data_IF_761651291711
#
_entry.id   IF_761651291711
#
_cell.length_a   1.000
_cell.length_b   1.000
_cell.length_c   1.000
_cell.angle_alpha   90.00
_cell.angle_beta   90.00
_cell.angle_gamma   90.00
#
_symmetry.space_group_name_H-M   'P 1'
#
loop_
_entity.id
_entity.type
_entity.pdbx_description
1 polymer ?
#
# COMPACT_ATOMS: atom_id res chain seq x y z
N UNK A 1 -20.21 29.77 2.41
CA UNK A 1 -19.46 29.51 0.94
C UNK A 1 -18.74 29.97 0.44
N UNK A 2 -18.15 30.91 0.68
CA UNK A 2 -17.23 31.76 -0.06
C UNK A 2 -15.71 30.22 0.12
N UNK A 3 -15.69 29.60 1.24
CA UNK A 3 -14.56 28.83 1.10
C UNK A 3 -14.83 27.46 0.15
N UNK A 4 -16.06 27.36 0.16
CA UNK A 4 -16.49 26.14 -0.42
C UNK A 4 -16.17 26.37 -1.95
N UNK A 5 -16.26 27.20 -2.28
CA UNK A 5 -16.41 27.80 -4.01
C UNK A 5 -14.42 27.85 -4.05
N UNK A 6 -13.73 28.39 -2.87
CA UNK A 6 -12.43 28.62 -3.48
C UNK A 6 -11.56 27.29 -3.05
N UNK A 7 -12.39 26.33 -2.64
CA UNK A 7 -11.10 25.27 -2.59
C UNK A 7 -12.04 24.33 -3.67
N UNK A 8 -13.23 24.51 -4.27
CA UNK A 8 -13.35 23.62 -5.73
C UNK A 8 -12.24 24.57 -6.52
N UNK A 9 -12.64 25.89 -7.03
CA UNK A 9 -11.81 26.17 -7.49
C UNK A 9 -10.37 25.36 -7.52
N UNK A 10 -9.64 25.57 -6.48
CA UNK A 10 -8.20 24.86 -6.14
C UNK A 10 -8.42 23.59 -6.61
N UNK A 11 -9.25 22.63 -6.68
CA UNK A 11 -9.08 21.19 -6.59
C UNK A 11 -9.30 20.53 -8.06
N UNK A 12 -8.06 19.15 -8.06
CA UNK A 12 -7.85 19.09 -9.59
C UNK A 12 -9.44 18.06 -9.49
N UNK A 13 -10.49 18.38 -10.48
CA UNK A 13 -11.57 17.55 -10.73
C UNK A 13 -11.22 16.48 -11.49
N UNK A 14 -10.49 16.02 -12.02
CA UNK A 14 -10.10 14.70 -12.43
C UNK A 14 -9.39 14.04 -11.45
N UNK A 15 -8.70 14.28 -10.80
CA UNK A 15 -7.89 13.24 -9.89
C UNK A 15 -9.14 13.33 -8.74
N UNK A 16 -9.49 13.88 -8.19
CA UNK A 16 -11.17 13.94 -7.58
C UNK A 16 -11.54 12.87 -7.54
N UNK A 17 -11.98 12.72 -9.21
CA UNK A 17 -13.17 11.98 -9.51
C UNK A 17 -12.67 10.43 -10.04
N UNK A 18 -11.53 10.37 -10.06
CA UNK A 18 -10.66 8.84 -10.18
C UNK A 18 -10.43 8.51 -8.97
N UNK A 19 -10.32 9.13 -7.80
CA UNK A 19 -10.24 8.55 -6.69
C UNK A 19 -11.47 8.44 -6.03
N UNK A 20 -12.79 9.06 -6.49
CA UNK A 20 -14.25 8.51 -6.10
C UNK A 20 -14.26 7.47 -6.75
N UNK A 21 -14.16 7.21 -7.97
CA UNK A 21 -14.38 6.38 -9.25
C UNK A 21 -13.97 5.27 -8.52
N UNK A 22 -12.56 4.83 -8.50
CA UNK A 22 -11.68 3.55 -7.76
C UNK A 22 -12.39 3.21 -6.50
N UNK A 23 -12.82 4.01 -5.45
CA UNK A 23 -12.89 3.88 -4.28
C UNK A 23 -14.56 3.15 -4.20
N UNK A 24 -15.67 3.40 -4.97
CA UNK A 24 -16.52 3.22 -5.48
C UNK A 24 -16.74 1.93 -6.04
N UNK A 25 -15.61 1.72 -7.22
CA UNK A 25 -15.05 0.45 -7.56
C UNK A 25 -14.66 -0.63 -7.26
N UNK A 26 -14.14 -0.53 -5.90
CA UNK A 26 -13.62 -1.36 -4.73
C UNK A 26 -14.85 -1.68 -4.14
N UNK A 27 -16.03 -0.75 -3.40
CA UNK A 27 -16.84 -1.59 -3.08
C UNK A 27 -17.99 -2.25 -3.80
N UNK A 28 -18.13 -1.99 -4.71
CA UNK A 28 -18.92 -2.97 -5.75
C UNK A 28 -18.18 -3.93 -6.15
N UNK A 29 -16.69 -3.94 -6.45
CA UNK A 29 -16.39 -5.44 -6.51
C UNK A 29 -16.52 -6.42 -4.83
N UNK A 30 -16.19 -5.70 -4.11
CA UNK A 30 -16.68 -6.36 -2.54
C UNK A 30 -18.03 -6.88 -2.64
N UNK A 31 -18.77 -6.31 -3.06
CA UNK A 31 -20.41 -6.20 -3.09
C UNK A 31 -20.44 -7.79 -3.78
N UNK A 32 -20.17 -7.84 -5.05
CA UNK A 32 -20.43 -8.47 -5.84
C UNK A 32 -19.74 -9.50 -6.04
N UNK A 33 -18.87 -9.79 -5.54
CA UNK A 33 -18.03 -10.72 -4.22
C UNK A 33 -18.89 -11.94 -3.10
N UNK A 34 -19.23 -10.27 -2.38
CA UNK A 34 -20.64 -11.03 -1.34
C UNK A 34 -21.21 -11.72 -1.71
N UNK A 35 -22.41 -10.98 -2.88
CA UNK A 35 -23.33 -11.64 -3.17
C UNK A 35 -23.20 -13.08 -4.61
N UNK A 36 -21.70 -13.39 -4.71
CA UNK A 36 -21.74 -14.59 -5.82
C UNK A 36 -21.20 -15.38 -4.06
N UNK A 37 -20.95 -15.57 -3.21
CA UNK A 37 -20.48 -15.78 -1.86
C UNK A 37 -21.96 -16.73 -0.77
N UNK A 38 -22.90 -15.47 -1.32
CA UNK A 38 -24.36 -16.31 -0.97
C UNK A 38 -24.98 -16.26 -1.79
N UNK A 39 -25.39 -17.92 -2.30
CA UNK A 39 -26.09 -18.17 -3.21
C UNK A 39 -27.40 -17.50 -3.76
N UNK A 40 -26.82 -16.24 -4.16
CA UNK A 40 -28.22 -15.39 -4.48
C UNK A 40 -29.20 -15.15 -3.01
N UNK A 41 -30.12 -14.59 -3.57
CA UNK A 41 -31.99 -14.14 -2.89
C UNK A 41 -31.94 -15.43 -2.99
N UNK A 42 -31.64 -16.74 -1.80
CA UNK A 42 -32.66 -17.86 -1.93
C UNK A 42 -33.81 -17.75 -0.72
N UNK A 43 -34.94 -17.70 -0.96
CA UNK A 43 -35.68 -17.87 -0.17
C UNK A 43 -35.96 -19.54 0.07
N UNK A 44 -36.15 -19.80 1.42
CA UNK A 44 -36.47 -21.22 1.01
C UNK A 44 -37.57 -21.31 0.99
N UNK A 45 -38.37 -22.14 0.20
CA UNK A 45 -39.63 -22.34 -0.29
C UNK A 45 -40.51 -22.89 0.84
N UNK A 46 -39.94 -23.14 2.00
CA UNK A 46 -41.23 -23.98 3.12
C UNK A 46 -41.03 -23.20 4.27
N UNK A 47 -40.39 -22.32 4.61
CA UNK A 47 -40.12 -20.95 5.66
C UNK A 47 -40.66 -19.74 5.12
N UNK A 48 -40.09 -19.28 3.82
CA UNK A 48 -40.43 -17.92 3.69
C UNK A 48 -38.69 -17.38 4.09
N UNK A 49 -37.79 -17.67 4.82
CA UNK A 49 -36.92 -16.91 5.51
C UNK A 49 -35.86 -16.63 3.84
N UNK A 50 -35.19 -15.67 4.00
CA UNK A 50 -33.98 -15.11 2.85
C UNK A 50 -32.96 -16.22 3.61
N UNK A 51 -32.50 -17.10 3.07
CA UNK A 51 -31.61 -18.08 3.09
C UNK A 51 -30.41 -17.54 2.63
N UNK A 52 -29.07 -17.15 2.90
CA UNK A 52 -28.33 -16.81 1.80
C UNK A 52 -27.83 -15.25 1.78
N UNK A 53 -27.91 -14.66 2.59
CA UNK A 53 -27.39 -13.12 2.78
C UNK A 53 -26.09 -13.46 2.60
N UNK A 54 -25.05 -12.96 1.60
CA UNK A 54 -24.21 -12.79 1.64
C UNK A 54 -23.57 -12.28 2.39
N UNK A 55 -21.79 -12.31 3.09
CA UNK A 55 -21.23 -11.42 3.85
C UNK A 55 -20.96 -10.03 3.61
N UNK A 56 -22.06 -9.08 3.55
CA UNK A 56 -21.25 -7.93 2.79
C UNK A 56 -20.45 -6.74 4.09
N UNK A 57 -20.20 -7.64 5.02
CA UNK A 57 -19.64 -6.70 5.94
C UNK A 57 -18.37 -6.48 5.59
N UNK A 58 -17.25 -6.79 4.35
CA UNK A 58 -16.36 -6.49 3.74
C UNK A 58 -16.54 -5.13 3.06
N UNK A 59 -17.69 -5.09 2.30
CA UNK A 59 -18.14 -3.97 1.74
C UNK A 59 -18.97 -3.11 2.22
N UNK A 60 -19.63 -3.10 3.31
CA UNK A 60 -19.81 -1.98 4.34
C UNK A 60 -18.69 -1.18 5.06
N UNK A 61 -17.72 -2.06 5.86
CA UNK A 61 -16.12 -1.76 6.12
C UNK A 61 -15.67 -0.84 4.95
N UNK A 62 -15.81 -1.30 3.75
CA UNK A 62 -14.53 -0.54 2.62
C UNK A 62 -15.23 0.44 2.28
N UNK A 63 -17.01 0.67 2.55
CA UNK A 63 -17.17 1.92 2.35
C UNK A 63 -17.39 2.62 3.13
N UNK A 64 -17.12 2.53 4.61
CA UNK A 64 -17.04 3.29 5.51
C UNK A 64 -15.37 3.78 5.85
N UNK A 65 -14.80 3.03 5.33
CA UNK A 65 -13.34 3.46 5.10
C UNK A 65 -13.27 4.77 4.09
N UNK A 66 -13.68 4.71 3.30
CA UNK A 66 -13.87 5.34 1.79
C UNK A 66 -14.21 6.61 2.16
N UNK A 67 -15.40 6.55 3.01
CA UNK A 67 -16.31 7.85 3.45
C UNK A 67 -15.01 8.90 4.87
N UNK A 68 -14.70 8.10 5.53
CA UNK A 68 -13.73 8.70 6.34
C UNK A 68 -12.15 9.12 5.75
N UNK A 69 -12.22 8.46 4.69
CA UNK A 69 -10.75 8.76 3.51
C UNK A 69 -11.37 10.12 2.75
N UNK A 70 -12.21 10.23 2.55
CA UNK A 70 -13.17 11.46 1.67
C UNK A 70 -12.79 12.68 2.46
N UNK A 71 -13.29 12.25 3.80
CA UNK A 71 -13.19 13.37 5.13
C UNK A 71 -11.62 14.07 5.38
N UNK A 72 -10.90 12.65 5.60
CA UNK A 72 -9.39 13.49 6.09
C UNK A 72 -9.25 13.56 4.49
N UNK A 73 -9.37 13.45 3.09
CA UNK A 73 -8.62 14.22 2.15
C UNK A 73 -9.10 15.31 2.44
N UNK A 74 -10.32 15.54 2.47
CA UNK A 74 -10.61 17.28 2.63
C UNK A 74 -10.13 18.01 3.78
N UNK A 75 -9.80 17.94 4.75
CA UNK A 75 -8.83 18.16 6.20
C UNK A 75 -7.34 18.34 5.37
N UNK A 76 -7.15 17.41 5.33
CA UNK A 76 -5.62 17.65 4.34
C UNK A 76 -5.08 18.42 3.62
N UNK A 77 -6.54 18.32 2.27
CA UNK A 77 -6.59 19.26 1.52
C UNK A 77 -5.96 20.98 1.69
N UNK A 78 -6.38 21.48 2.80
CA UNK A 78 -6.21 22.58 3.38
C UNK A 78 -5.24 23.22 4.40
N UNK A 79 -4.82 21.77 4.58
CA UNK A 79 -2.93 22.05 5.28
C UNK A 79 -2.13 22.43 4.11
N UNK A 80 -1.19 22.86 4.65
CA UNK A 80 0.27 23.29 3.57
C UNK A 80 1.18 22.10 3.72
N UNK A 81 0.98 21.42 2.74
CA UNK A 81 2.21 20.02 2.78
C UNK A 81 3.56 20.31 3.56
N UNK A 82 3.76 21.85 3.52
CA UNK A 82 5.39 22.55 3.64
C UNK A 82 5.04 22.52 5.28
N UNK A 83 3.71 22.71 5.89
CA UNK A 83 4.08 22.88 7.05
C UNK A 83 4.48 21.27 7.64
N UNK A 84 3.48 20.28 6.95
CA UNK A 84 4.13 18.85 7.18
C UNK A 84 5.47 18.57 7.16
N UNK A 85 5.98 18.83 6.32
CA UNK A 85 7.91 18.74 5.85
C UNK A 85 8.55 19.27 6.88
N UNK A 86 8.08 20.29 7.20
CA UNK A 86 9.10 21.22 8.37
C UNK A 86 9.19 20.08 9.67
N UNK A 87 7.75 19.76 9.51
CA UNK A 87 8.11 18.41 11.37
C UNK A 87 8.35 17.16 10.87
N UNK A 88 9.03 16.73 9.65
CA UNK A 88 9.33 15.51 9.42
C UNK A 88 9.91 14.92 10.32
N UNK A 89 10.76 15.03 11.88
CA UNK A 89 10.99 14.49 12.66
C UNK A 89 9.62 14.01 13.51
N UNK A 90 9.09 14.57 13.68
CA UNK A 90 7.63 14.52 14.34
C UNK A 90 6.76 13.20 13.81
N UNK A 91 6.48 13.13 12.33
CA UNK A 91 5.76 12.04 11.39
C UNK A 91 6.75 10.66 11.52
N UNK A 92 8.15 10.68 11.48
CA UNK A 92 8.70 9.94 10.87
C UNK A 92 8.81 9.01 12.39
N UNK A 93 9.56 9.67 13.66
CA UNK A 93 9.23 9.11 14.72
C UNK A 93 7.86 8.65 14.84
N UNK A 94 7.04 9.04 14.65
CA UNK A 94 5.54 8.16 14.93
C UNK A 94 5.12 7.01 14.08
N UNK A 95 5.50 7.45 12.37
CA UNK A 95 5.16 5.87 11.97
C UNK A 95 6.15 4.78 11.44
N UNK A 96 7.43 5.22 12.13
CA UNK A 96 8.31 4.43 12.16
C UNK A 96 7.98 3.54 13.81
N UNK A 97 7.78 4.25 14.87
CA UNK A 97 7.36 3.85 15.64
C UNK A 97 6.08 2.73 16.50
N UNK A 98 5.69 2.57 15.41
CA UNK A 98 3.84 2.37 15.02
C UNK A 98 4.94 1.33 13.85
N UNK A 99 5.78 0.91 13.27
CA UNK A 99 6.04 0.23 12.34
C UNK A 99 7.09 -0.75 12.85
N UNK A 100 8.13 -0.07 13.69
CA UNK A 100 9.52 -0.98 14.38
C UNK A 100 8.81 -2.09 15.29
N UNK A 101 7.73 -1.94 15.85
CA UNK A 101 7.50 -3.16 16.85
C UNK A 101 6.50 -4.12 16.19
N UNK A 102 6.15 -4.14 15.02
CA UNK A 102 5.46 -5.51 14.18
C UNK A 102 7.02 -6.09 13.73
N UNK A 103 7.79 -5.63 13.60
CA UNK A 103 9.00 -6.56 12.95
C UNK A 103 9.20 -7.50 14.60
N UNK A 104 9.66 -7.25 15.79
CA UNK A 104 10.14 -8.19 16.51
C UNK A 104 8.56 -9.12 17.13
N UNK A 105 7.37 -8.06 17.67
CA UNK A 105 6.14 -8.47 18.00
C UNK A 105 5.65 -9.51 16.97
N UNK A 106 4.93 -10.36 16.88
CA UNK A 106 4.28 -11.26 16.19
C UNK A 106 3.24 -11.95 16.73
N UNK A 107 1.90 -11.47 15.94
CA UNK A 107 0.54 -11.87 16.75
C UNK A 107 0.47 -11.47 18.34
N UNK A 108 0.69 -10.66 18.93
CA UNK A 108 0.75 -10.66 20.46
C UNK A 108 -0.23 -9.98 20.92
N UNK A 109 -1.26 -10.24 21.71
CA UNK A 109 -2.55 -9.42 22.06
C UNK A 109 -2.25 -8.73 23.54
N UNK A 110 -2.66 -8.03 23.51
CA UNK A 110 -2.69 -7.02 24.89
C UNK A 110 -4.02 -6.66 25.37
N UNK A 111 -4.81 -7.32 25.58
CA UNK A 111 -6.53 -6.80 25.95
C UNK A 111 -6.96 -6.95 24.49
N UNK A 112 -7.69 -5.34 23.99
CA UNK A 112 -8.38 -5.87 22.50
C UNK A 112 -7.20 -5.77 21.70
N UNK A 113 -6.18 -5.01 21.73
CA UNK A 113 -4.72 -5.30 20.99
C UNK A 113 -3.80 -5.93 20.54
N UNK A 114 -4.04 -6.56 19.30
CA UNK A 114 -3.38 -7.38 18.70
C UNK A 114 -1.69 -6.81 17.65
N UNK A 115 -1.01 -6.53 17.90
CA UNK A 115 0.33 -6.50 17.67
C UNK A 115 0.90 -7.48 16.71
N UNK A 116 1.45 -7.10 15.19
CA UNK A 116 2.11 -8.21 14.38
C UNK A 116 0.68 -9.10 13.57
N UNK A 117 -0.38 -8.91 14.03
CA UNK A 117 -1.28 -9.32 13.28
C UNK A 117 -1.56 -9.80 11.70
N UNK A 118 -1.45 -11.28 11.78
CA UNK A 118 -1.39 -12.18 10.55
C UNK A 118 -2.67 -11.88 9.87
N UNK A 119 -2.79 -10.84 8.79
CA UNK A 119 -3.99 -11.06 8.39
C UNK A 119 -4.63 -11.94 7.60
N UNK A 120 -3.73 -12.92 7.27
CA UNK A 120 -4.47 -13.99 5.92
C UNK A 120 -3.51 -15.31 5.45
N UNK A 121 -2.98 -16.19 6.76
CA UNK A 121 -2.63 -17.42 7.13
C UNK A 121 -0.92 -17.31 6.46
N UNK A 122 -0.58 -15.80 5.86
CA UNK A 122 0.71 -15.63 4.88
C UNK A 122 2.04 -15.24 6.20
N UNK A 123 3.60 -15.18 5.88
CA UNK A 123 4.13 -14.63 6.97
C UNK A 123 4.47 -13.14 7.47
N UNK A 124 3.59 -12.37 6.85
CA UNK A 124 2.90 -11.24 6.85
C UNK A 124 2.65 -10.70 8.08
N UNK A 125 3.19 -10.21 9.01
CA UNK A 125 3.04 -9.94 10.48
C UNK A 125 2.79 -7.88 11.12
N UNK A 126 2.45 -7.54 9.48
CA UNK A 126 2.71 -6.10 9.44
C UNK A 126 1.82 -5.16 10.14
N UNK A 127 0.63 -5.85 10.30
CA UNK A 127 -0.42 -5.36 10.72
C UNK A 127 -1.06 -5.10 12.61
N UNK A 128 -1.98 -4.01 12.73
CA UNK A 128 -2.41 -4.09 13.85
C UNK A 128 -4.08 -4.51 13.84
N UNK A 129 -4.31 -5.09 14.75
CA UNK A 129 -5.87 -5.73 15.03
C UNK A 129 -6.47 -5.12 16.30
N UNK A 130 -7.86 -4.20 16.26
CA UNK A 130 -8.05 -3.53 17.52
C UNK A 130 -9.42 -4.29 17.46
N UNK A 131 -9.78 -5.33 18.05
CA UNK A 131 -10.94 -5.69 17.98
C UNK A 131 -11.19 -6.34 16.42
N UNK A 132 -12.48 -5.77 15.96
CA UNK A 132 -12.81 -6.20 14.48
C UNK A 132 -12.36 -5.21 13.12
N UNK A 133 -11.55 -4.00 14.01
CA UNK A 133 -10.35 -3.19 13.00
C UNK A 133 -9.19 -3.35 12.97
N UNK A 134 -8.73 -4.10 11.41
CA UNK A 134 -6.76 -3.71 11.26
C UNK A 134 -6.79 -2.72 10.24
N UNK A 135 -5.42 -2.43 11.22
CA UNK A 135 -4.72 -0.87 10.41
C UNK A 135 -3.39 -1.97 10.31
N UNK A 136 -2.72 -1.28 8.74
CA UNK A 136 -1.30 -1.50 8.77
C UNK A 136 -0.42 -0.14 9.11
N UNK A 137 0.49 -0.20 9.45
CA UNK A 137 1.16 1.15 9.82
C UNK A 137 2.28 1.48 8.60
N UNK A 138 2.69 0.43 7.90
CA UNK A 138 3.17 0.83 6.66
C UNK A 138 2.45 1.64 5.49
N UNK A 139 0.84 1.83 5.50
CA UNK A 139 0.51 2.73 4.98
C UNK A 139 0.60 4.34 5.33
N UNK A 140 0.61 4.54 6.60
CA UNK A 140 1.03 5.74 7.23
C UNK A 140 2.60 6.40 7.08
N UNK A 141 3.63 5.01 7.28
CA UNK A 141 4.88 5.65 6.88
C UNK A 141 5.22 5.67 5.26
N UNK A 142 4.39 5.39 4.43
CA UNK A 142 4.31 5.49 2.72
C UNK A 142 4.28 6.92 3.03
N UNK A 143 3.06 7.69 3.58
CA UNK A 143 3.11 9.29 3.68
C UNK A 143 4.02 9.92 3.85
N UNK A 144 4.69 9.73 5.32
CA UNK A 144 5.72 10.20 5.72
C UNK A 144 7.09 10.05 4.79
N UNK A 145 7.43 8.67 4.17
CA UNK A 145 8.50 8.26 3.56
C UNK A 145 8.24 9.32 1.59
N UNK A 146 6.75 9.07 1.53
CA UNK A 146 7.09 9.91 -0.19
C UNK A 146 7.38 12.05 0.79
N UNK A 147 6.89 12.86 1.70
CA UNK A 147 7.03 13.63 2.39
C UNK A 147 8.87 13.96 2.74
N UNK A 148 9.38 12.89 3.73
CA UNK A 148 11.02 13.06 3.64
C UNK A 148 11.90 13.12 2.15
N UNK A 149 11.51 11.95 1.17
CA UNK A 149 12.20 11.70 0.65
C UNK A 149 12.21 12.54 -0.81
N UNK A 150 10.60 13.55 -0.85
CA UNK A 150 10.76 14.58 -1.58
C UNK A 150 11.38 15.90 -1.28
N UNK A 151 11.33 16.13 -0.02
CA UNK A 151 12.31 16.70 0.37
C UNK A 151 13.81 16.40 0.43
N UNK A 152 14.36 15.39 0.33
CA UNK A 152 15.74 14.75 0.21
C UNK A 152 16.02 15.39 -1.01
N UNK A 153 15.16 14.60 -1.88
CA UNK A 153 15.37 15.09 -3.77
C UNK A 153 15.26 16.79 -3.96
N UNK A 154 14.79 17.66 -2.76
CA UNK A 154 14.52 18.64 -3.47
C UNK A 154 15.72 19.44 -3.12
N UNK A 155 16.55 18.96 -1.52
CA UNK A 155 17.75 19.89 -1.17
C UNK A 155 19.09 19.15 -2.06
N UNK A 156 19.24 17.67 -2.43
CA UNK A 156 20.32 17.84 -3.28
C UNK A 156 20.32 18.07 -4.81
N UNK A 157 19.14 18.70 -5.36
CA UNK A 157 18.45 19.09 -6.55
C UNK A 157 19.67 18.86 -7.98
N UNK A 158 20.37 20.14 -7.16
CA UNK A 158 21.88 20.15 -8.00
C UNK A 158 22.77 19.30 -8.15
N UNK A 159 23.02 18.65 -7.64
CA UNK A 159 24.03 17.34 -7.57
C UNK A 159 23.36 16.38 -7.60
N UNK A 160 21.89 15.65 -8.02
CA UNK A 160 21.26 14.64 -7.65
C UNK A 160 21.87 13.41 -8.80
N UNK A 161 22.85 13.67 -9.57
CA UNK A 161 23.45 12.70 -10.38
C UNK A 161 24.78 12.87 -9.45
N UNK A 162 25.29 13.24 -9.13
CA UNK A 162 26.62 12.64 -8.33
C UNK A 162 26.46 11.53 -7.66
N UNK A 163 27.43 10.85 -7.82
CA UNK A 163 27.48 9.23 -7.23
C UNK A 163 27.22 9.25 -5.59
N UNK A 164 28.08 9.67 -5.08
CA UNK A 164 27.89 10.43 -3.49
C UNK A 164 26.33 10.77 -2.90
N UNK A 165 25.28 11.45 -3.99
CA UNK A 165 24.21 12.58 -3.49
C UNK A 165 23.17 11.11 -3.86
N UNK A 166 23.49 10.24 -4.94
CA UNK A 166 22.68 9.32 -5.24
C UNK A 166 22.68 8.07 -4.53
N UNK A 167 23.86 7.58 -3.42
CA UNK A 167 24.09 6.89 -3.05
C UNK A 167 23.29 7.27 -1.51
N UNK A 168 22.88 8.25 -1.16
CA UNK A 168 22.43 8.68 -0.03
C UNK A 168 20.98 8.36 0.02
N UNK A 169 20.64 8.98 -0.94
CA UNK A 169 19.20 8.30 -2.15
C UNK A 169 18.69 7.11 -1.90
N UNK A 170 19.60 6.48 -2.23
CA UNK A 170 19.29 4.81 -3.00
C UNK A 170 19.35 4.29 -1.26
N UNK A 171 20.11 5.05 -0.38
CA UNK A 171 20.17 4.72 0.95
C UNK A 171 18.70 5.07 2.10
N UNK A 172 18.07 6.29 1.58
CA UNK A 172 16.77 6.59 2.08
C UNK A 172 15.47 5.95 1.29
N UNK A 173 15.59 5.08 -0.08
CA UNK A 173 14.86 4.42 -0.08
C UNK A 173 14.67 2.91 -0.04
N UNK A 174 15.93 2.43 0.35
CA UNK A 174 16.13 0.78 0.31
C UNK A 174 15.84 0.21 1.77
N UNK A 175 16.56 1.53 2.78
CA UNK A 175 16.04 1.06 4.20
C UNK A 175 14.58 0.59 4.32
N UNK A 176 13.71 1.56 4.00
CA UNK A 176 12.23 1.12 4.41
C UNK A 176 11.79 0.14 3.34
N UNK A 177 12.16 0.25 2.16
CA UNK A 177 11.94 -1.55 1.90
C UNK A 177 12.30 -2.65 2.30
N UNK A 178 13.69 -2.37 2.62
CA UNK A 178 14.32 -3.72 3.40
C UNK A 178 13.29 -4.03 4.67
N UNK A 179 13.54 -2.96 5.57
CA UNK A 179 12.52 -3.31 6.72
C UNK A 179 11.21 -3.86 6.74
N UNK A 180 10.06 -3.45 5.44
CA UNK A 180 9.25 -4.15 5.42
C UNK A 180 9.21 -5.63 4.39
N UNK A 181 10.55 -5.61 4.08
CA UNK A 181 10.44 -6.98 3.53
C UNK A 181 10.31 -7.93 4.27
N UNK A 182 11.46 -8.06 5.37
CA UNK A 182 11.87 -8.44 6.50
C UNK A 182 10.51 -8.77 7.39
N UNK A 183 9.62 -8.44 7.33
CA UNK A 183 8.06 -8.09 7.87
C UNK A 183 7.18 -9.26 7.28
N UNK A 184 7.83 -9.09 6.16
CA UNK A 184 6.89 -10.16 5.37
C UNK A 184 6.07 -9.84 4.44
N UNK A 185 6.73 -8.27 3.75
CA UNK A 185 5.14 -7.56 2.95
C UNK A 185 5.87 -7.36 1.93
N UNK A 186 6.35 -8.08 0.86
CA UNK A 186 7.04 -7.99 -0.42
C UNK A 186 6.05 -6.84 -1.77
N UNK A 187 4.64 -6.90 -0.98
CA UNK A 187 4.05 -6.23 -1.94
C UNK A 187 3.68 -4.83 -1.67
N UNK A 188 4.14 -4.18 -0.51
CA UNK A 188 4.15 -3.26 0.20
C UNK A 188 5.86 -2.81 -0.54
N UNK A 189 6.64 -3.31 0.07
CA UNK A 189 7.87 -3.13 -0.62
C UNK A 189 8.16 -2.85 -1.58
N UNK A 190 7.51 -3.29 -2.44
CA UNK A 190 7.63 -3.26 -4.37
C UNK A 190 7.10 -1.86 -4.18
N UNK A 191 5.58 -1.43 -4.06
CA UNK A 191 5.34 -0.27 -3.94
C UNK A 191 6.09 0.77 -3.50
N UNK A 192 7.05 0.96 -2.19
CA UNK A 192 7.47 1.99 -1.77
C UNK A 192 8.91 1.99 -2.92
N UNK A 193 9.42 0.75 -3.77
CA UNK A 193 10.06 0.88 -4.71
C UNK A 193 10.08 1.30 -5.85
N UNK A 194 8.54 1.38 -6.19
CA UNK A 194 7.86 2.07 -7.66
C UNK A 194 8.07 3.78 -7.50
N UNK A 195 7.13 3.62 -5.92
CA UNK A 195 6.77 5.15 -5.63
C UNK A 195 8.66 5.93 -5.66
N UNK A 196 9.65 5.44 -5.04
CA UNK A 196 10.81 5.82 -4.91
C UNK A 196 11.13 6.17 -6.32
N UNK A 197 11.63 5.01 -7.30
CA UNK A 197 11.93 5.53 -8.98
C UNK A 197 11.30 6.26 -9.57
N UNK A 198 10.28 6.55 -9.54
CA UNK A 198 8.98 7.12 -10.27
C UNK A 198 9.27 8.62 -9.27
N UNK A 199 9.71 8.84 -8.10
CA UNK A 199 10.29 10.21 -7.45
C UNK A 199 11.26 10.40 -8.26
N UNK A 200 12.51 9.81 -8.31
CA UNK A 200 14.01 9.89 -8.78
C UNK A 200 13.85 9.77 -9.86
N UNK A 201 13.13 9.92 -10.81
CA UNK A 201 12.56 9.88 -12.36
C UNK A 201 12.20 11.55 -13.19
N UNK A 202 10.84 11.53 -11.70
CA UNK A 202 10.61 12.85 -12.12
C UNK A 202 11.46 14.39 -11.34
N UNK A 203 12.27 13.94 -10.54
CA UNK A 203 13.61 14.81 -10.23
C UNK A 203 15.03 14.72 -11.04
N UNK A 204 14.27 14.26 -12.18
CA UNK A 204 15.41 14.38 -12.90
C UNK A 204 16.26 13.52 -13.13
N UNK A 205 16.52 12.36 -12.77
CA UNK A 205 17.54 11.40 -12.39
C UNK A 205 18.10 11.03 -13.89
N UNK A 206 19.28 11.35 -14.06
CA UNK A 206 20.20 10.71 -15.42
C UNK A 206 19.61 9.32 -15.61
N UNK A 207 19.40 9.31 -16.88
CA UNK A 207 18.82 7.85 -17.60
C UNK A 207 20.52 6.74 -17.75
N UNK A 208 21.47 6.91 -17.62
CA UNK A 208 22.50 6.50 -17.10
C UNK A 208 22.06 5.41 -16.59
N UNK A 209 21.90 5.92 -14.82
CA UNK A 209 21.15 5.42 -13.69
C UNK A 209 20.26 4.69 -14.00
N UNK A 210 18.99 4.96 -14.06
CA UNK A 210 17.48 4.35 -14.88
C UNK A 210 18.35 2.87 -15.72
N UNK A 211 18.68 3.10 -16.86
CA UNK A 211 19.39 2.13 -17.43
C UNK A 211 19.95 1.19 -16.83
N UNK A 212 21.23 1.99 -16.21
CA UNK A 212 21.52 1.13 -15.61
C UNK A 212 21.13 0.01 -14.29
N UNK A 213 20.19 0.78 -13.68
CA UNK A 213 19.46 -0.27 -12.43
C UNK A 213 18.45 -1.30 -13.36
N UNK A 214 17.55 -0.74 -14.38
CA UNK A 214 17.38 -1.76 -15.39
C UNK A 214 17.72 -2.73 -15.61
N UNK A 215 18.55 -2.60 -16.38
CA UNK A 215 19.68 -3.75 -16.78
C UNK A 215 20.02 -4.99 -15.71
N UNK A 216 20.53 -4.18 -14.50
CA UNK A 216 20.94 -4.70 -13.45
C UNK A 216 20.04 -5.59 -13.06
N UNK A 217 18.82 -4.97 -13.27
CA UNK A 217 17.45 -6.33 -12.06
C UNK A 217 17.15 -7.20 -12.99
N UNK A 218 17.32 -6.87 -14.48
CA UNK A 218 16.61 -7.55 -15.42
C UNK A 218 17.96 -8.80 -15.96
N UNK A 219 19.49 -8.42 -15.41
CA UNK A 219 20.12 -9.29 -15.25
C UNK A 219 20.13 -10.50 -13.76
N UNK A 220 19.60 -9.66 -12.94
CA UNK A 220 19.53 -10.42 -11.36
C UNK A 220 18.32 -11.35 -11.69
N UNK A 221 17.24 -10.89 -12.33
CA UNK A 221 16.39 -11.60 -12.63
C UNK A 221 16.45 -12.99 -13.50
N UNK A 222 17.46 -12.94 -14.69
CA UNK A 222 17.67 -13.77 -15.14
C UNK A 222 18.46 -15.07 -14.15
N UNK A 223 19.58 -14.44 -14.06
CA UNK A 223 20.25 -15.28 -12.85
C UNK A 223 19.10 -16.06 -11.69
N UNK A 224 18.42 -15.39 -11.29
CA UNK A 224 17.52 -15.86 -10.50
C UNK A 224 16.81 -16.73 -11.26
N UNK A 225 16.42 -16.74 -11.87
CA UNK A 225 15.73 -18.16 -13.00
C UNK A 225 16.22 -19.10 -13.49
N UNK A 226 17.09 -18.79 -13.82
CA UNK A 226 18.66 -20.06 -14.25
C UNK A 226 18.75 -20.63 -13.41
N UNK A 227 19.32 -19.89 -11.79
CA UNK A 227 19.60 -20.96 -10.69
C UNK A 227 18.20 -21.33 -9.64
N UNK A 228 17.34 -20.80 -9.86
CA UNK A 228 16.21 -20.92 -8.55
C UNK A 228 14.71 -21.21 -9.44
N UNK A 229 14.98 -22.01 -10.81
CA UNK A 229 13.72 -21.24 -11.18
C UNK A 229 12.89 -22.73 -10.42
N UNK A 230 13.12 -23.50 -10.10
CA UNK A 230 12.03 -24.97 -9.12
C UNK A 230 11.75 -24.29 -7.75
N UNK A 231 12.75 -23.40 -7.62
CA UNK A 231 12.07 -22.99 -5.66
C UNK A 231 10.88 -21.56 -6.11
N UNK A 232 11.46 -20.72 -7.26
CA UNK A 232 10.56 -19.84 -7.79
C UNK A 232 9.20 -20.23 -8.29
N UNK A 233 9.03 -21.37 -8.95
CA UNK A 233 7.58 -21.52 -9.49
C UNK A 233 7.12 -22.66 -8.76
N UNK A 234 7.45 -22.87 -7.29
CA UNK A 234 6.51 -22.89 -5.94
C UNK A 234 6.27 -22.29 -5.01
N UNK A 235 6.93 -21.12 -5.12
CA UNK A 235 6.68 -20.17 -4.68
C UNK A 235 5.50 -19.34 -4.57
N UNK A 236 4.72 -18.96 -3.29
CA UNK A 236 3.22 -18.32 -3.19
C UNK A 236 3.09 -17.10 -3.99
N UNK A 237 3.94 -16.36 -4.02
CA UNK A 237 3.92 -15.50 -5.48
C UNK A 237 3.84 -15.40 -6.37
N UNK A 238 4.30 -16.93 -6.80
CA UNK A 238 4.18 -17.31 -7.97
C UNK A 238 2.98 -17.78 -8.08
N UNK A 239 2.21 -18.43 -7.59
CA UNK A 239 0.75 -18.78 -7.70
C UNK A 239 0.03 -17.51 -7.86
N UNK A 240 0.35 -16.66 -7.13
CA UNK A 240 -0.51 -15.42 -7.48
C UNK A 240 -0.50 -15.19 -8.84
N UNK A 241 1.02 -15.05 -9.37
CA UNK A 241 0.86 -14.41 -10.75
C UNK A 241 0.28 -15.45 -11.34
N UNK A 242 0.21 -16.51 -11.48
CA UNK A 242 -0.33 -17.84 -12.15
C UNK A 242 -1.86 -17.53 -11.62
N UNK A 243 -2.64 -17.43 -11.34
CA UNK A 243 -3.86 -17.26 -11.00
C UNK A 243 -4.37 -15.91 -11.45
N UNK A 244 -3.37 -15.17 -12.05
CA UNK A 244 -3.56 -13.60 -12.81
C UNK A 244 -4.10 -14.10 -13.84
N UNK A 245 -3.08 -14.99 -14.42
CA UNK A 245 -2.92 -15.46 -16.11
C UNK A 245 -3.78 -16.51 -16.21
N UNK A 246 -3.88 -17.80 -15.24
CA UNK A 246 -4.94 -18.66 -15.42
C UNK A 246 -5.94 -19.15 -14.50
N UNK A 247 -7.17 -18.32 -14.52
CA UNK A 247 -7.42 -18.08 -13.29
C UNK A 247 -8.77 -19.28 -13.38
N UNK A 248 -8.23 -20.76 -13.70
CA UNK A 248 -8.87 -22.09 -13.63
C UNK A 248 -7.92 -22.91 -13.17
N UNK A 249 -6.69 -22.55 -13.04
CA UNK A 249 -5.88 -23.39 -12.64
C UNK A 249 -6.19 -23.76 -11.14
N UNK A 250 -6.62 -24.84 -10.97
CA UNK A 250 -6.72 -25.21 -9.25
C UNK A 250 -5.61 -25.58 -8.63
N UNK A 251 -4.76 -24.91 -8.55
CA UNK A 251 -3.43 -25.17 -7.88
C UNK A 251 -3.00 -24.30 -6.68
N UNK A 252 -3.81 -23.80 -6.40
CA UNK A 252 -4.20 -22.24 -5.18
C UNK A 252 -4.69 -22.70 -4.54
#
# INVERSE_FOLDING_TARGET
MESIQRYWKRTDKVYLLLCLFSSGMAVLALASWAAKQGNGFAVDGLTGQITGVGDYRRAMVQAGAAAIGIVVAILLSNIDYRSLVNVWPVHVALTWGLVLPTLVIRNVSIGPLTIGYNAGDTDNYSWYKLGGFTFQPTELAKISFILTFAMHLNNVRSRLNEPKELGKLLLHLFVPIAIIHIQGDDGTAIIYGIIGCCMLFAAGLSWKYIVGAASALAAAMAVAFAFFSDKIGKGYQWYRILAVIDPNNETG
#
